data_IF_553370421341
#
_entry.id   IF_553370421341
#
_cell.length_a   1.000
_cell.length_b   1.000
_cell.length_c   1.000
_cell.angle_alpha   90.00
_cell.angle_beta   90.00
_cell.angle_gamma   90.00
#
_symmetry.space_group_name_H-M   'P 1'
#
loop_
_entity.id
_entity.type
_entity.pdbx_description
1 polymer ?
#
# COMPACT_ATOMS: atom_id res chain seq x y z
N UNK A 1 -0.58 4.06 3.05
CA UNK A 1 0.31 3.54 3.08
C UNK A 1 0.74 4.00 4.35
N UNK A 2 0.59 3.67 5.50
CA UNK A 2 0.56 3.38 7.00
C UNK A 2 2.21 4.26 7.50
N UNK A 3 2.91 3.48 7.14
CA UNK A 3 4.69 3.17 7.33
C UNK A 3 5.54 3.08 6.30
N UNK A 4 6.83 3.09 6.82
CA UNK A 4 8.39 2.35 6.05
C UNK A 4 9.01 1.89 7.19
N UNK A 5 9.86 0.87 6.85
CA UNK A 5 10.85 0.11 7.75
C UNK A 5 12.03 1.41 7.98
N UNK A 6 12.19 1.61 7.21
CA UNK A 6 13.20 2.88 7.56
C UNK A 6 12.82 4.00 8.75
N UNK A 7 12.17 4.38 8.47
CA UNK A 7 11.09 5.12 9.17
C UNK A 7 9.96 5.54 9.98
N UNK A 8 9.41 4.34 10.31
CA UNK A 8 8.39 4.28 10.32
C UNK A 8 7.46 4.73 11.42
N UNK A 9 7.62 5.96 12.32
CA UNK A 9 7.00 6.91 13.30
C UNK A 9 6.78 7.93 12.48
N UNK A 10 7.52 8.14 10.76
CA UNK A 10 7.50 9.40 10.20
C UNK A 10 6.81 9.70 8.91
N UNK A 11 6.84 10.93 8.70
CA UNK A 11 7.02 10.80 6.87
C UNK A 11 7.61 10.98 5.63
N UNK A 12 7.26 11.21 4.82
CA UNK A 12 8.11 10.64 3.60
C UNK A 12 8.99 12.17 3.53
N UNK A 13 10.43 12.26 3.07
CA UNK A 13 11.29 13.05 2.94
C UNK A 13 11.80 13.53 1.48
N UNK A 14 11.76 14.63 1.07
CA UNK A 14 12.33 15.47 -0.09
C UNK A 14 13.25 16.30 0.23
N UNK A 15 14.44 16.11 0.18
CA UNK A 15 15.09 17.50 -0.08
C UNK A 15 15.44 18.38 -0.69
N UNK A 16 15.05 19.52 -0.47
CA UNK A 16 14.85 20.80 -1.67
C UNK A 16 15.61 20.81 -2.72
N UNK A 17 17.10 20.40 -2.34
CA UNK A 17 17.75 20.48 -4.04
C UNK A 17 17.19 19.38 -4.84
N UNK A 18 16.28 18.58 -4.59
CA UNK A 18 16.19 17.66 -6.07
C UNK A 18 14.34 17.79 -5.36
N UNK A 19 13.97 18.95 -5.65
CA UNK A 19 12.65 19.51 -5.74
C UNK A 19 12.48 20.38 -6.96
N UNK A 20 12.73 20.06 -8.05
CA UNK A 20 13.41 20.57 -9.46
C UNK A 20 11.58 21.06 -9.66
N UNK A 21 11.95 21.87 -10.85
CA UNK A 21 10.76 22.08 -11.17
C UNK A 21 9.36 21.07 -11.85
N UNK A 22 10.02 20.42 -12.62
CA UNK A 22 8.84 19.28 -12.71
C UNK A 22 9.08 18.47 -11.58
N UNK A 23 9.00 18.10 -10.77
CA UNK A 23 9.10 17.27 -9.28
C UNK A 23 7.74 18.44 -8.12
N UNK A 24 7.97 19.86 -8.31
CA UNK A 24 7.42 20.66 -7.78
C UNK A 24 6.22 20.94 -8.44
N UNK A 25 5.78 20.97 -9.98
CA UNK A 25 4.84 20.74 -10.93
C UNK A 25 4.06 19.78 -10.76
N UNK A 26 4.70 18.56 -10.55
CA UNK A 26 3.73 17.06 -10.35
C UNK A 26 3.04 17.71 -8.84
N UNK A 27 3.84 18.15 -7.83
CA UNK A 27 3.64 18.00 -6.42
C UNK A 27 2.81 18.86 -5.93
N UNK A 28 2.44 19.76 -7.08
CA UNK A 28 1.84 21.38 -6.57
C UNK A 28 2.28 21.84 -5.23
N UNK A 29 3.82 21.66 -5.50
CA UNK A 29 4.48 22.42 -4.58
C UNK A 29 5.88 23.44 -4.97
N UNK A 30 6.14 24.27 -4.33
CA UNK A 30 7.35 25.44 -3.92
C UNK A 30 8.91 24.55 -4.81
N UNK A 31 9.18 24.97 -6.04
CA UNK A 31 10.49 24.48 -6.47
C UNK A 31 11.63 24.71 -5.06
N UNK A 32 12.31 23.84 -5.31
CA UNK A 32 13.67 24.42 -4.23
C UNK A 32 13.41 24.28 -2.56
N UNK A 33 11.98 23.81 -2.30
CA UNK A 33 11.96 23.73 -0.91
C UNK A 33 11.42 22.66 -0.97
N UNK A 34 12.14 22.08 0.31
CA UNK A 34 12.25 20.51 0.92
C UNK A 34 10.43 20.58 1.41
N UNK A 35 10.74 18.83 1.38
CA UNK A 35 9.40 18.44 1.62
C UNK A 35 9.45 17.67 3.05
N UNK A 36 8.76 17.52 3.60
CA UNK A 36 8.36 16.82 4.62
C UNK A 36 6.98 16.68 5.16
N UNK A 37 6.90 15.15 4.81
CA UNK A 37 5.30 14.77 4.83
C UNK A 37 4.83 14.92 6.54
N UNK A 38 3.46 15.07 6.80
CA UNK A 38 3.19 14.84 8.07
C UNK A 38 3.38 12.97 8.04
N UNK A 39 3.55 13.06 9.79
CA UNK A 39 3.83 12.04 10.26
C UNK A 39 2.19 10.95 10.17
N UNK A 40 1.66 11.56 10.23
CA UNK A 40 0.28 10.61 10.34
C UNK A 40 -0.41 11.06 8.95
N UNK A 41 -1.12 10.58 8.64
CA UNK A 41 -2.26 10.68 7.49
C UNK A 41 -3.17 11.62 8.46
N UNK A 42 -3.99 12.47 8.05
CA UNK A 42 -4.73 14.07 8.80
C UNK A 42 -6.40 13.45 8.82
N UNK A 43 -6.70 11.93 7.56
CA UNK A 43 -7.87 11.38 7.68
C UNK A 43 -7.74 10.30 8.22
N UNK A 44 -6.45 9.76 8.81
CA UNK A 44 -6.73 8.62 9.83
C UNK A 44 -6.13 8.79 11.35
N UNK A 45 -6.93 9.17 12.00
CA UNK A 45 -6.57 8.56 13.41
C UNK A 45 -6.74 7.64 14.40
N UNK A 46 -8.00 6.54 13.68
CA UNK A 46 -8.57 5.31 14.25
C UNK A 46 -8.77 4.21 13.53
N UNK A 47 -9.03 3.13 13.63
CA UNK A 47 -9.07 1.91 12.68
C UNK A 47 -10.16 2.11 11.65
N UNK A 48 -11.63 2.98 12.30
CA UNK A 48 -12.32 3.70 12.00
C UNK A 48 -12.53 5.15 10.66
N UNK A 49 -11.51 5.80 11.09
CA UNK A 49 -11.24 6.11 9.65
C UNK A 49 -10.14 5.29 8.74
N UNK A 50 -9.58 4.79 8.97
CA UNK A 50 -8.85 3.80 8.14
C UNK A 50 -10.08 3.20 7.10
N UNK A 51 -11.10 2.91 7.53
CA UNK A 51 -11.95 2.26 7.35
C UNK A 51 -12.57 2.95 6.22
N UNK A 52 -13.16 4.23 6.73
CA UNK A 52 -13.29 5.11 5.78
C UNK A 52 -12.61 5.72 4.68
N UNK A 53 -11.17 5.88 4.51
CA UNK A 53 -10.41 5.90 3.51
C UNK A 53 -10.44 5.18 2.97
N UNK A 54 -10.52 3.81 3.18
CA UNK A 54 -10.64 2.51 2.28
C UNK A 54 -11.67 2.46 1.31
N UNK A 55 -12.69 2.91 2.07
CA UNK A 55 -14.31 2.91 1.96
C UNK A 55 -14.02 4.21 0.18
N UNK A 56 -13.72 5.53 0.71
CA UNK A 56 -13.22 6.42 -0.14
C UNK A 56 -12.87 6.14 -1.47
N UNK A 57 -11.57 5.72 -1.44
CA UNK A 57 -10.70 4.77 -1.85
C UNK A 57 -11.94 4.13 -3.04
N UNK A 58 -12.53 3.04 -2.47
CA UNK A 58 -13.05 2.08 -3.65
C UNK A 58 -14.40 2.68 -4.38
N UNK A 59 -15.06 3.48 -3.93
CA UNK A 59 -16.08 4.84 -4.33
C UNK A 59 -15.01 5.51 -5.42
N UNK A 60 -14.03 6.40 -4.93
CA UNK A 60 -13.24 6.50 -5.91
C UNK A 60 -12.02 6.11 -7.33
N UNK A 61 -12.18 4.51 -7.09
CA UNK A 61 -11.65 3.41 -8.08
C UNK A 61 -12.47 1.74 -7.91
N UNK A 62 -13.42 1.86 -8.26
CA UNK A 62 -13.98 0.21 -7.87
C UNK A 62 -13.40 -0.41 -8.15
N UNK A 63 -12.71 -0.75 -9.05
CA UNK A 63 -11.55 -1.70 -9.61
C UNK A 63 -10.20 -2.16 -8.89
N UNK A 64 -10.25 -1.38 -7.71
CA UNK A 64 -8.68 -0.90 -7.76
C UNK A 64 -8.52 -2.26 -6.29
N UNK A 65 -7.55 -2.48 -5.74
CA UNK A 65 -7.20 -3.37 -4.63
C UNK A 65 -6.82 -2.22 -3.91
N UNK A 66 -7.06 -2.20 -2.49
CA UNK A 66 -6.96 -1.44 -1.29
C UNK A 66 -5.90 -2.20 -0.30
N UNK A 67 -4.55 -1.63 -0.53
CA UNK A 67 -2.97 -1.83 0.29
C UNK A 67 -2.85 -1.03 1.27
N UNK A 68 -2.89 -1.73 2.53
CA UNK A 68 -2.58 -0.95 3.47
C UNK A 68 -1.34 -1.54 3.89
N UNK A 69 -0.13 -0.55 3.61
CA UNK A 69 1.10 -1.01 3.82
C UNK A 69 1.73 -0.22 5.59
N UNK A 70 2.03 -1.44 6.29
CA UNK A 70 2.40 -1.64 7.46
C UNK A 70 3.56 -1.83 7.51
N UNK A 71 4.08 -1.47 8.94
CA UNK A 71 6.50 -1.96 9.45
C UNK A 71 5.78 -3.20 10.80
N UNK A 72 6.64 -4.30 10.30
CA UNK A 72 6.55 -4.99 11.73
C UNK A 72 6.87 -4.36 12.93
N UNK A 73 6.30 -4.69 13.48
CA UNK A 73 6.55 -4.24 15.06
C UNK A 73 6.12 -5.39 15.98
N UNK A 74 5.97 -5.56 17.37
CA UNK A 74 4.86 -6.56 18.02
C UNK A 74 3.62 -5.70 18.13
N UNK A 75 2.67 -6.37 18.36
CA UNK A 75 1.31 -5.89 18.24
C UNK A 75 0.96 -5.51 16.72
N UNK A 76 1.76 -5.92 15.51
CA UNK A 76 1.68 -6.10 14.14
C UNK A 76 0.33 -6.58 13.86
N UNK A 77 0.15 -7.78 14.41
CA UNK A 77 -1.08 -8.86 14.06
C UNK A 77 -2.67 -8.17 14.71
N UNK A 78 -2.71 -7.45 15.76
CA UNK A 78 -3.87 -7.24 15.98
C UNK A 78 -4.26 -6.03 15.12
N UNK A 79 -3.29 -5.44 14.70
CA UNK A 79 -3.83 -4.10 14.18
C UNK A 79 -3.69 -5.15 11.97
N UNK A 80 -3.45 -5.66 12.12
CA UNK A 80 -3.73 -6.43 10.69
C UNK A 80 -5.07 -7.22 10.85
N UNK A 81 -5.66 -8.03 12.21
CA UNK A 81 -6.48 -8.37 12.11
C UNK A 81 -7.79 -7.31 12.16
N UNK A 82 -7.32 -5.69 12.43
CA UNK A 82 -8.21 -4.17 12.19
C UNK A 82 -8.68 -3.84 11.07
N UNK A 83 -7.27 -3.95 10.58
CA UNK A 83 -7.47 -3.71 8.64
C UNK A 83 -8.04 -4.85 7.87
N UNK A 84 -8.36 -5.83 7.96
CA UNK A 84 -9.07 -6.83 7.51
C UNK A 84 -10.20 -6.94 7.31
N UNK A 85 -10.90 -6.34 8.85
CA UNK A 85 -12.23 -5.88 9.11
C UNK A 85 -12.47 -4.53 8.63
N UNK A 86 -11.74 -3.57 8.59
CA UNK A 86 -11.65 -2.13 7.68
C UNK A 86 -11.48 -2.49 6.11
N UNK A 87 -12.25 -4.06 5.69
CA UNK A 87 -11.76 -4.16 4.38
C UNK A 87 -11.16 -3.84 3.17
N UNK A 88 -9.41 -3.61 4.25
CA UNK A 88 -8.43 -3.52 3.29
C UNK A 88 -8.56 -5.11 1.88
N UNK A 89 -7.91 -4.78 1.44
CA UNK A 89 -7.63 -6.01 -0.15
C UNK A 89 -6.47 -6.64 0.57
N UNK A 90 -5.64 -6.00 0.71
CA UNK A 90 -4.04 -6.58 0.91
C UNK A 90 -3.09 -5.61 2.18
N UNK A 91 -2.50 -6.31 2.92
CA UNK A 91 -1.70 -6.17 3.97
C UNK A 91 -0.40 -6.62 4.27
N UNK A 92 0.36 -5.28 3.88
CA UNK A 92 2.20 -5.12 3.75
C UNK A 92 2.59 -5.46 4.88
N UNK A 93 3.51 -6.06 5.27
CA UNK A 93 4.59 -6.18 6.30
C UNK A 93 5.81 -5.72 6.32
N UNK A 94 6.43 -4.75 5.98
CA UNK A 94 7.64 -4.53 5.70
C UNK A 94 8.46 -4.81 7.03
N UNK A 95 9.42 -5.06 6.64
CA UNK A 95 10.64 -5.10 7.96
C UNK A 95 11.11 -3.93 7.81
N UNK A 96 12.15 -3.82 8.79
CA UNK A 96 12.79 -2.71 9.47
C UNK A 96 13.91 -2.11 8.04
N UNK A 97 14.83 -3.20 8.19
CA UNK A 97 15.51 -3.10 6.91
C UNK A 97 14.92 -2.77 5.58
N UNK A 98 14.11 -1.99 4.93
CA UNK A 98 13.67 -1.53 4.17
C UNK A 98 14.43 -0.19 3.54
N UNK A 99 15.00 0.39 2.17
CA UNK A 99 15.53 1.17 1.36
C UNK A 99 15.14 2.14 1.90
N UNK A 100 15.53 3.46 2.02
CA UNK A 100 15.40 4.80 1.37
C UNK A 100 16.00 5.61 1.41
N UNK A 101 15.36 6.82 0.61
CA UNK A 101 15.98 8.11 -0.35
C UNK A 101 16.59 8.76 0.77
N UNK A 102 15.77 9.15 1.79
CA UNK A 102 16.38 10.31 2.93
C UNK A 102 15.76 9.75 3.93
N UNK A 103 16.18 9.95 5.30
CA UNK A 103 15.79 9.37 6.78
C UNK A 103 16.88 9.35 8.02
N UNK A 104 16.76 9.97 8.82
CA UNK A 104 17.32 10.14 9.69
C UNK A 104 18.24 8.71 9.98
N UNK A 105 18.89 8.70 10.09
CA UNK A 105 20.13 7.52 10.75
C UNK A 105 19.73 7.19 12.30
N UNK A 106 18.99 7.76 13.26
CA UNK A 106 18.64 7.04 14.27
C UNK A 106 17.42 6.09 13.95
N UNK A 107 16.29 6.71 12.99
CA UNK A 107 15.09 5.58 12.32
C UNK A 107 15.49 4.70 12.10
N UNK A 108 16.83 5.05 11.03
CA UNK A 108 17.29 3.58 10.17
C UNK A 108 17.72 2.22 10.82
N UNK A 109 18.44 3.32 12.37
CA UNK A 109 19.25 2.27 13.12
C UNK A 109 18.52 1.43 13.90
N UNK A 110 16.97 2.13 14.47
CA UNK A 110 16.43 1.72 15.99
C UNK A 110 15.30 1.80 15.73
N UNK A 111 14.66 1.64 14.62
CA UNK A 111 13.27 1.62 14.72
C UNK A 111 12.64 0.93 13.61
N UNK A 112 11.72 -0.10 14.16
CA UNK A 112 10.89 -1.54 12.90
C UNK A 112 11.60 -2.40 13.88
N UNK A 113 11.00 -3.80 13.36
CA UNK A 113 11.23 -5.27 13.60
C UNK A 113 12.03 -5.74 12.18
N UNK A 114 12.24 -7.14 12.22
CA UNK A 114 12.56 -7.93 11.01
C UNK A 114 11.43 -8.29 10.41
N UNK A 115 10.74 -8.59 9.36
CA UNK A 115 9.95 -8.85 8.81
C UNK A 115 9.42 -10.49 8.90
N UNK A 116 10.40 -11.14 9.28
CA UNK A 116 9.87 -12.68 10.11
C UNK A 116 9.12 -12.67 10.87
N UNK A 117 9.30 -11.61 11.81
CA UNK A 117 8.24 -11.47 13.05
C UNK A 117 7.06 -10.66 13.16
N UNK A 118 7.27 -10.13 12.41
CA UNK A 118 5.54 -9.48 11.74
C UNK A 118 5.07 -10.14 11.01
N UNK A 119 5.53 -10.51 9.87
CA UNK A 119 4.80 -11.26 8.68
C UNK A 119 3.97 -12.15 9.61
N UNK A 120 4.70 -13.21 10.22
CA UNK A 120 4.51 -14.16 11.28
C UNK A 120 3.06 -13.97 12.25
N UNK A 121 3.26 -13.08 12.88
CA UNK A 121 2.38 -12.49 13.91
C UNK A 121 1.16 -12.18 12.96
N UNK A 122 1.33 -11.06 12.16
CA UNK A 122 0.18 -11.25 10.52
C UNK A 122 -0.62 -12.46 10.65
N UNK A 123 0.09 -13.26 9.66
CA UNK A 123 -0.62 -14.42 9.62
C UNK A 123 -0.92 -15.24 10.27
N UNK A 124 -0.61 -15.58 11.57
CA UNK A 124 -1.11 -16.57 12.88
C UNK A 124 -2.56 -15.66 13.44
N UNK A 125 -2.18 -14.43 13.73
CA UNK A 125 -3.61 -13.60 14.17
C UNK A 125 -4.47 -13.64 13.13
N UNK A 126 -4.33 -13.43 11.89
CA UNK A 126 -5.48 -13.59 10.74
C UNK A 126 -6.43 -15.09 10.42
N UNK A 127 -5.20 -15.99 10.86
CA UNK A 127 -5.72 -17.28 10.74
C UNK A 127 -6.91 -17.67 12.40
N UNK A 128 -5.90 -16.95 13.33
CA UNK A 128 -6.90 -17.19 14.53
C UNK A 128 -8.55 -16.64 14.41
N UNK A 129 -8.53 -15.95 14.32
CA UNK A 129 -9.74 -14.36 14.04
C UNK A 129 -10.20 -15.07 12.52
N UNK A 130 -10.18 -16.05 11.68
CA UNK A 130 -10.38 -16.24 10.71
C UNK A 130 -10.74 -15.32 9.82
N UNK A 131 -9.84 -14.48 9.75
CA UNK A 131 -9.81 -13.40 8.45
C UNK A 131 -8.86 -13.70 7.65
N UNK A 132 -7.60 -14.52 8.00
CA UNK A 132 -6.97 -14.94 6.62
C UNK A 132 -7.12 -14.99 5.10
N UNK A 133 -8.34 -15.63 5.11
CA UNK A 133 -8.97 -15.83 3.70
C UNK A 133 -9.51 -14.84 3.42
N UNK A 134 -9.71 -13.64 3.42
CA UNK A 134 -9.95 -12.65 3.39
C UNK A 134 -9.10 -11.20 2.10
N UNK A 135 -7.66 -11.63 2.94
CA UNK A 135 -6.61 -10.41 2.72
C UNK A 135 -5.58 -11.11 1.83
N UNK A 136 -4.91 -10.48 0.73
CA UNK A 136 -3.78 -10.89 0.60
C UNK A 136 -2.95 -10.35 1.39
N UNK A 137 -1.60 -11.41 1.98
CA UNK A 137 -0.64 -11.08 2.65
C UNK A 137 0.62 -10.77 2.13
N UNK A 138 1.00 -9.39 2.19
CA UNK A 138 2.65 -9.03 1.45
C UNK A 138 3.51 -9.05 2.00
N UNK A 139 4.88 -9.27 2.18
CA UNK A 139 5.97 -9.02 2.73
C UNK A 139 7.32 -8.14 1.75
N UNK A 140 7.70 -7.64 2.17
CA UNK A 140 9.06 -6.42 1.62
C UNK A 140 10.03 -6.38 2.94
N UNK A 141 11.26 -6.00 2.43
CA UNK A 141 12.62 -6.19 3.26
C UNK A 141 13.90 -6.99 2.97
N UNK A 142 14.56 -5.82 2.01
CA UNK A 142 15.92 -6.69 1.79
C UNK A 142 15.71 -8.08 0.81
N UNK A 143 14.61 -8.29 0.84
CA UNK A 143 14.60 -9.53 -0.08
C UNK A 143 15.10 -9.92 -1.22
N UNK A 144 16.37 -10.83 -1.93
CA UNK A 144 17.17 -10.75 -2.66
C UNK A 144 17.41 -12.33 -3.32
N UNK A 145 16.70 -13.49 -2.88
CA UNK A 145 17.23 -14.56 -3.00
C UNK A 145 16.12 -15.09 -2.85
N UNK A 146 15.68 -16.26 -4.45
CA UNK A 146 14.53 -17.21 -4.02
C UNK A 146 13.75 -17.94 -2.73
N UNK A 147 15.39 -17.88 -2.22
CA UNK A 147 15.11 -18.45 -0.56
C UNK A 147 14.29 -17.68 0.10
N UNK A 148 14.85 -15.96 0.10
CA UNK A 148 14.49 -15.82 0.91
C UNK A 148 12.95 -15.04 0.86
N UNK A 149 12.28 -15.39 -0.31
CA UNK A 149 10.65 -15.37 -0.82
C UNK A 149 10.20 -16.56 -0.22
N UNK A 150 10.90 -17.98 -0.47
CA UNK A 150 10.36 -19.06 -0.14
C UNK A 150 10.37 -19.21 1.62
N UNK A 151 11.43 -18.73 2.69
CA UNK A 151 10.67 -18.32 4.17
C UNK A 151 9.64 -17.49 4.11
N UNK A 152 9.27 -16.39 3.10
CA UNK A 152 8.31 -15.54 3.56
C UNK A 152 6.91 -15.95 3.07
N UNK A 153 7.16 -17.00 2.24
CA UNK A 153 6.03 -17.96 2.08
C UNK A 153 5.61 -18.90 2.77
N UNK A 154 6.45 -19.39 3.27
CA UNK A 154 6.58 -20.37 4.90
C UNK A 154 5.44 -19.70 5.98
N UNK A 155 6.08 -18.63 5.86
CA UNK A 155 5.72 -17.55 6.92
C UNK A 155 4.43 -17.07 6.81
N UNK A 156 3.94 -17.21 5.49
CA UNK A 156 2.48 -16.69 5.12
C UNK A 156 2.32 -15.59 4.53
N UNK A 157 3.11 -15.05 3.45
CA UNK A 157 2.99 -14.38 2.59
C UNK A 157 2.85 -15.00 1.20
N UNK A 158 2.23 -14.32 0.55
CA UNK A 158 1.53 -14.51 -0.89
C UNK A 158 2.13 -13.31 -1.65
N UNK A 159 2.56 -12.29 -1.76
CA UNK A 159 3.02 -11.44 -2.56
C UNK A 159 4.39 -10.86 -1.86
N UNK A 160 5.12 -10.69 -2.64
CA UNK A 160 6.67 -10.29 -2.27
C UNK A 160 7.49 -8.99 -2.82
N UNK A 161 8.14 -7.70 -1.85
CA UNK A 161 8.54 -6.75 -2.52
C UNK A 161 10.22 -6.82 -2.89
N UNK A 162 10.65 -6.54 -4.18
CA UNK A 162 12.06 -6.57 -4.28
C UNK A 162 12.08 -5.81 -4.78
N UNK A 163 12.88 -4.20 -3.86
CA UNK A 163 13.14 -2.99 -4.52
C UNK A 163 15.14 -2.80 -4.30
N UNK A 164 15.69 -2.88 -3.35
CA UNK A 164 16.76 -2.44 -3.52
C UNK A 164 17.96 -3.58 -4.74
N UNK A 165 17.19 -4.68 -4.43
CA UNK A 165 17.91 -5.75 -5.51
C UNK A 165 17.55 -5.21 -7.10
N UNK A 166 16.41 -4.97 -7.43
CA UNK A 166 16.05 -3.99 -8.68
C UNK A 166 16.80 -3.11 -8.64
N UNK A 167 17.27 -1.48 -8.09
CA UNK A 167 17.73 -0.65 -7.89
C UNK A 167 19.77 -0.98 -8.22
N UNK A 168 19.68 -2.32 -7.48
CA UNK A 168 21.01 -2.33 -7.73
C UNK A 168 21.23 -3.01 -9.49
N UNK A 169 20.43 -4.03 -10.04
CA UNK A 169 20.15 -4.60 -11.29
C UNK A 169 20.15 -3.34 -12.33
N UNK A 170 19.43 -2.28 -11.83
CA UNK A 170 19.37 -0.89 -12.68
C UNK A 170 20.73 -0.19 -12.66
N UNK A 171 21.87 -0.60 -11.87
CA UNK A 171 22.93 0.22 -11.99
C UNK A 171 23.30 0.71 -10.28
N UNK A 172 22.58 0.60 -9.37
CA UNK A 172 22.77 1.12 -8.11
C UNK A 172 24.30 0.83 -7.43
N UNK A 173 25.16 1.42 -7.26
CA UNK A 173 26.10 0.88 -6.79
C UNK A 173 26.60 1.03 -5.06
N UNK A 174 25.52 1.02 -4.55
CA UNK A 174 25.06 1.21 -2.92
C UNK A 174 25.97 2.26 -2.26
N UNK A 175 25.83 3.40 -2.76
CA UNK A 175 27.12 4.97 -2.52
C UNK A 175 26.46 5.20 -1.26
N UNK A 176 25.05 4.96 -0.75
CA UNK A 176 24.00 5.83 -0.36
C UNK A 176 24.24 7.16 -0.20
N UNK A 177 24.40 7.84 -0.88
CA UNK A 177 24.25 9.94 -1.15
C UNK A 177 22.59 10.17 -1.81
N UNK A 178 21.56 8.86 -1.69
CA UNK A 178 20.82 9.31 -2.56
C UNK A 178 19.98 10.84 -1.87
N UNK A 179 19.82 10.97 -0.45
CA UNK A 179 19.76 12.01 -0.49
C UNK A 179 20.50 13.56 -0.47
N UNK A 180 21.15 13.49 -1.02
CA UNK A 180 22.20 14.39 -1.88
C UNK A 180 22.20 15.30 -3.15
N UNK A 181 21.56 14.39 -3.46
CA UNK A 181 21.08 14.39 -5.06
C UNK A 181 22.44 14.20 -5.93
N UNK A 182 23.52 13.73 -5.22
CA UNK A 182 24.65 13.72 -6.08
C UNK A 182 25.29 11.58 -6.70
N UNK A 183 24.34 11.04 -7.20
CA UNK A 183 24.15 9.74 -7.27
C UNK A 183 25.05 9.86 -8.53
N UNK A 184 26.22 9.01 -8.38
CA UNK A 184 27.17 9.12 -9.72
C UNK A 184 26.47 8.42 -11.00
N UNK A 185 25.51 7.34 -10.99
CA UNK A 185 24.99 6.47 -12.13
C UNK A 185 23.91 6.62 -12.24
N UNK A 186 23.15 8.26 -12.33
CA UNK A 186 21.92 9.11 -12.39
C UNK A 186 20.88 8.07 -11.45
N UNK A 187 21.10 6.93 -10.54
CA UNK A 187 19.66 6.21 -10.09
C UNK A 187 18.58 7.23 -9.45
N UNK A 188 19.23 7.91 -7.87
CA UNK A 188 18.29 8.75 -7.17
C UNK A 188 18.87 9.92 -7.22
N UNK A 189 19.23 10.94 -8.35
CA UNK A 189 19.48 12.31 -8.47
C UNK A 189 18.27 12.99 -9.54
N UNK A 190 18.09 14.32 -9.63
CA UNK A 190 17.58 15.00 -10.02
C UNK A 190 18.66 16.01 -10.78
N UNK A 191 19.60 15.87 -10.77
CA UNK A 191 20.85 16.68 -11.48
C UNK A 191 21.05 16.37 -13.15
N UNK A 192 20.38 17.22 -13.94
CA UNK A 192 20.56 16.50 -15.28
C UNK A 192 21.61 15.66 -15.98
N UNK A 193 22.55 16.01 -15.65
CA UNK A 193 24.21 15.94 -16.15
C UNK A 193 24.40 14.50 -15.39
N UNK A 194 24.24 14.41 -14.02
CA UNK A 194 23.91 12.91 -13.68
C UNK A 194 22.66 12.22 -13.87
N UNK A 195 21.73 12.68 -14.47
CA UNK A 195 21.17 11.63 -15.12
C UNK A 195 20.78 10.97 -16.03
N UNK A 196 21.86 11.69 -16.95
CA UNK A 196 22.50 11.05 -18.33
C UNK A 196 23.45 9.84 -18.04
N UNK A 197 23.94 9.43 -16.69
CA UNK A 197 24.86 8.24 -16.58
C UNK A 197 23.99 7.30 -16.31
N UNK A 198 22.71 7.70 -16.09
CA UNK A 198 21.82 6.51 -15.94
C UNK A 198 21.53 5.15 -16.85
N UNK A 199 22.07 4.00 -16.97
CA UNK A 199 22.41 3.24 -17.96
C UNK A 199 21.43 1.88 -17.49
N UNK A 200 20.75 1.78 -16.85
CA UNK A 200 19.67 1.24 -16.85
C UNK A 200 18.75 0.98 -17.54
N UNK A 201 18.73 -0.54 -18.11
CA UNK A 201 17.68 -1.93 -18.70
C UNK A 201 16.89 -2.07 -18.23
N UNK A 202 15.75 -2.20 -18.69
CA UNK A 202 14.34 -2.94 -18.03
C UNK A 202 14.90 -4.73 -18.05
N UNK A 203 15.43 -4.99 -19.24
CA UNK A 203 15.65 -6.31 -19.26
C UNK A 203 16.29 -6.78 -18.27
N UNK A 204 17.33 -6.45 -17.24
CA UNK A 204 18.12 -6.22 -16.20
C UNK A 204 17.14 -6.54 -15.09
N UNK A 205 16.09 -6.21 -15.23
CA UNK A 205 14.67 -6.28 -13.54
C UNK A 205 14.19 -7.34 -14.04
N UNK A 206 13.59 -7.59 -15.45
CA UNK A 206 12.97 -8.59 -15.82
C UNK A 206 13.96 -10.08 -15.66
N UNK A 207 15.10 -10.06 -16.22
CA UNK A 207 16.03 -11.42 -15.73
C UNK A 207 15.97 -11.25 -14.22
N UNK A 208 16.38 -10.73 -13.45
CA UNK A 208 16.40 -10.45 -11.80
C UNK A 208 15.11 -11.25 -11.75
N UNK A 209 14.12 -11.10 -11.61
CA UNK A 209 12.68 -11.40 -11.53
C UNK A 209 12.91 -13.23 -12.16
N UNK A 210 13.06 -13.77 -13.24
CA UNK A 210 13.39 -14.62 -13.84
C UNK A 210 14.20 -15.69 -12.65
N UNK A 211 15.15 -15.23 -12.57
CA UNK A 211 16.13 -16.24 -11.75
C UNK A 211 15.29 -15.92 -9.88
N UNK A 212 15.01 -14.97 -9.46
CA UNK A 212 14.20 -15.43 -8.30
C UNK A 212 12.89 -16.21 -8.49
N UNK A 213 12.42 -16.10 -9.47
CA UNK A 213 11.30 -17.43 -9.70
C UNK A 213 11.49 -18.73 -9.74
N UNK A 214 12.84 -18.81 -10.53
CA UNK A 214 13.69 -20.16 -10.74
C UNK A 214 14.02 -20.43 -9.69
N UNK A 215 14.55 -20.15 -8.67
CA UNK A 215 15.51 -20.45 -7.93
C UNK A 215 14.09 -20.29 -6.25
N UNK A 216 12.93 -20.19 -6.18
CA UNK A 216 12.19 -20.36 -5.83
C UNK A 216 11.60 -21.78 -6.05
N UNK A 217 11.39 -21.76 -7.54
CA UNK A 217 10.36 -23.32 -7.84
C UNK A 217 11.43 -24.76 -7.41
N UNK A 218 13.02 -24.20 -7.76
CA UNK A 218 13.74 -25.38 -7.21
C UNK A 218 13.57 -25.44 -6.11
N UNK A 219 13.34 -24.60 -4.85
CA UNK A 219 13.70 -24.36 -3.73
C UNK A 219 11.51 -25.14 -3.42
N UNK A 220 10.71 -24.96 -4.17
CA UNK A 220 9.44 -25.79 -3.68
C UNK A 220 9.58 -27.19 -4.36
N UNK A 221 10.31 -27.84 -5.60
CA UNK A 221 10.28 -28.90 -5.89
C UNK A 221 11.60 -29.69 -5.07
N UNK A 222 12.26 -28.86 -3.89
CA UNK A 222 13.22 -29.64 -3.56
C UNK A 222 11.96 -30.12 -1.56
N UNK A 223 11.41 -28.82 -1.61
CA UNK A 223 10.51 -28.89 -0.63
C UNK A 223 8.99 -30.30 -1.14
N UNK A 224 8.94 -30.37 -1.77
CA UNK A 224 7.57 -31.58 -2.83
C UNK A 224 6.75 -30.61 -2.58
N UNK A 225 6.18 -28.99 -2.75
CA UNK A 225 5.36 -28.06 -3.25
C UNK A 225 5.32 -27.89 -5.04
N UNK A 226 4.25 -28.48 -4.98
CA UNK A 226 3.75 -27.93 -6.41
C UNK A 226 3.30 -26.46 -6.75
N UNK A 227 2.32 -26.33 -6.42
CA UNK A 227 2.01 -23.97 -5.94
C UNK A 227 2.45 -23.36 -4.59
N UNK A 228 2.77 -22.25 -5.05
CA UNK A 228 3.19 -21.38 -3.84
C UNK A 228 1.51 -21.89 -3.22
N UNK A 229 0.16 -21.48 -3.20
CA UNK A 229 -0.65 -22.10 -2.27
C UNK A 229 -0.44 -23.28 -1.14
N UNK A 230 0.18 -24.39 -1.64
CA UNK A 230 0.71 -25.21 -1.02
C UNK A 230 1.85 -25.27 0.11
N UNK A 231 2.26 -24.25 -0.03
CA UNK A 231 3.38 -23.56 0.48
C UNK A 231 3.51 -23.18 1.84
N UNK A 232 2.33 -21.96 1.12
CA UNK A 232 1.84 -20.77 1.83
C UNK A 232 1.57 -21.00 3.74
N UNK A 233 2.12 -20.52 4.74
CA UNK A 233 1.95 -20.80 6.17
C UNK A 233 1.95 -22.50 6.24
N UNK A 234 2.92 -22.96 5.78
CA UNK A 234 4.03 -23.98 5.99
C UNK A 234 4.99 -24.03 6.77
N UNK A 235 4.77 -23.07 7.87
CA UNK A 235 6.12 -22.89 8.70
C UNK A 235 6.47 -24.31 9.70
N UNK A 236 6.10 -24.91 9.78
CA UNK A 236 7.22 -26.45 10.11
C UNK A 236 7.25 -26.92 9.36
N UNK A 237 7.36 -26.72 8.00
CA UNK A 237 9.02 -27.40 7.28
C UNK A 237 10.36 -26.77 7.51
N UNK A 238 9.67 -25.67 8.07
CA UNK A 238 11.45 -24.89 8.63
C UNK A 238 11.97 -25.04 9.96
N UNK A 239 12.99 -25.20 9.93
CA UNK A 239 13.88 -25.92 11.08
C UNK A 239 14.57 -24.83 11.71
N UNK A 240 15.47 -24.55 12.73
CA UNK A 240 16.61 -24.01 13.26
C UNK A 240 17.72 -24.70 12.62
N UNK A 241 18.94 -23.94 11.96
CA UNK A 241 19.79 -24.41 11.45
C UNK A 241 21.09 -25.08 12.85
N UNK A 242 21.77 -25.59 12.52
CA UNK A 242 22.89 -25.66 13.95
C UNK A 242 23.59 -24.63 14.48
N UNK A 243 23.77 -24.79 15.45
CA UNK A 243 24.18 -23.01 16.09
C UNK A 243 26.10 -23.70 16.36
N UNK A 244 26.78 -23.19 15.54
CA UNK A 244 28.04 -23.15 15.81
C UNK A 244 28.63 -22.80 17.51
N UNK A 245 29.34 -23.47 18.02
CA UNK A 245 30.04 -22.81 19.31
C UNK A 245 30.50 -21.48 18.88
N UNK A 246 30.98 -21.11 18.21
CA UNK A 246 31.60 -20.18 17.64
C UNK A 246 30.48 -18.86 18.06
N UNK A 247 29.34 -19.06 17.54
CA UNK A 247 28.17 -18.21 17.68
C UNK A 247 27.17 -18.33 18.92
N UNK A 248 27.80 -18.14 20.19
CA UNK A 248 27.65 -18.61 21.18
C UNK A 248 26.49 -17.81 21.61
N UNK A 249 26.20 -16.19 21.27
CA UNK A 249 24.94 -15.55 21.69
C UNK A 249 23.31 -15.87 20.48
N UNK A 250 23.75 -16.64 20.11
CA UNK A 250 22.74 -17.34 18.80
C UNK A 250 21.80 -18.19 19.55
N UNK A 251 22.69 -18.86 20.86
CA UNK A 251 22.20 -20.52 21.46
C UNK A 251 20.87 -19.48 22.38
N UNK A 252 20.74 -17.95 22.41
CA UNK A 252 19.71 -18.00 23.50
C UNK A 252 18.56 -17.38 22.68
N UNK A 253 18.66 -17.05 21.28
CA UNK A 253 17.63 -16.86 20.39
C UNK A 253 16.45 -18.02 20.26
N UNK A 254 15.68 -17.72 20.64
CA UNK A 254 13.98 -18.85 20.75
C UNK A 254 13.24 -18.56 19.10
N UNK A 255 13.32 -18.89 18.12
CA UNK A 255 12.58 -19.09 16.81
C UNK A 255 11.10 -19.98 17.05
N UNK A 256 10.95 -20.91 17.71
CA UNK A 256 9.58 -21.31 18.09
C UNK A 256 8.09 -20.54 18.33
N UNK A 257 8.37 -19.31 18.22
CA UNK A 257 7.15 -18.06 18.47
C UNK A 257 6.99 -17.92 16.39
N UNK A 258 7.61 -17.88 15.82
CA UNK A 258 7.65 -17.57 14.88
C UNK A 258 7.18 -18.95 13.70
N UNK A 259 8.11 -19.87 14.44
CA UNK A 259 7.76 -21.26 13.30
C UNK A 259 6.86 -22.24 14.08
N UNK A 260 5.69 -21.45 15.16
CA UNK A 260 4.50 -21.92 15.54
C UNK A 260 3.22 -21.95 14.18
N UNK A 261 2.78 -22.64 14.07
CA UNK A 261 1.69 -23.04 12.99
C UNK A 261 0.27 -23.16 14.03
N UNK A 262 -0.33 -21.62 13.47
CA UNK A 262 -1.75 -21.35 13.83
C UNK A 262 -2.82 -22.55 13.39
N UNK A 263 -3.09 -23.46 13.82
CA UNK A 263 -4.22 -24.19 13.77
C UNK A 263 -5.63 -23.83 12.63
N UNK A 264 -5.78 -23.86 11.42
CA UNK A 264 -6.42 -23.38 10.46
C UNK A 264 -7.98 -24.01 10.74
N UNK A 265 -8.30 -24.75 11.77
CA UNK A 265 -9.48 -25.44 11.67
C UNK A 265 -10.15 -25.98 10.40
N UNK A 266 -9.14 -26.32 9.11
CA UNK A 266 -10.20 -26.68 8.01
C UNK A 266 -10.48 -25.36 7.37
N UNK A 267 -9.69 -24.05 7.92
CA UNK A 267 -9.91 -22.84 6.93
C UNK A 267 -8.81 -22.52 5.67
N UNK A 268 -8.90 -21.60 4.76
CA UNK A 268 -8.01 -21.41 4.43
C UNK A 268 -6.41 -20.47 4.84
N UNK A 269 -5.38 -20.61 4.74
CA UNK A 269 -3.97 -19.95 5.10
C UNK A 269 -3.59 -18.84 4.20
N UNK A 270 -4.56 -18.93 2.85
CA UNK A 270 -4.25 -17.75 1.90
C UNK A 270 -5.58 -17.03 1.52
N UNK A 271 -5.59 -16.22 0.96
CA UNK A 271 -6.94 -15.77 0.15
C UNK A 271 -7.55 -16.12 -0.60
N UNK A 272 -9.01 -16.25 -0.28
CA UNK A 272 -9.62 -17.22 -1.42
C UNK A 272 -10.83 -16.32 -1.49
N UNK A 273 -11.12 -15.18 -0.68
CA UNK A 273 -13.29 -14.83 -0.96
C UNK A 273 -12.19 -12.98 -0.96
N UNK A 274 -13.26 -12.56 -1.80
CA UNK A 274 -12.89 -10.86 -1.90
C UNK A 274 -13.51 -10.42 -0.74
N UNK A 275 -12.74 -8.94 -0.30
CA UNK A 275 -13.58 -8.17 0.51
C UNK A 275 -15.29 -7.64 -0.36
N UNK A 276 -16.02 -7.76 0.58
CA UNK A 276 -17.62 -6.97 0.12
C UNK A 276 -17.26 -5.31 0.92
N UNK A 277 -17.05 -4.53 -0.21
CA UNK A 277 -17.17 -3.03 0.40
C UNK A 277 -17.84 -2.30 0.45
N UNK A 278 -19.61 -2.74 0.46
CA UNK A 278 -20.73 -2.21 0.49
C UNK A 278 -20.37 -0.92 -0.69
N UNK A 279 -20.69 -1.50 -1.86
CA UNK A 279 -20.80 0.14 -2.70
C UNK A 279 -22.11 -0.27 -3.57
N UNK A 280 -22.66 -1.45 -3.11
CA UNK A 280 -24.02 -1.61 -4.06
C UNK A 280 -25.31 -0.68 -4.32
N UNK A 281 -25.44 0.19 -2.54
CA UNK A 281 -26.31 0.86 -1.65
C UNK A 281 -26.13 2.72 -1.90
N UNK A 282 -24.97 2.42 -2.15
CA UNK A 282 -24.54 4.24 -2.04
C UNK A 282 -24.85 5.20 -3.15
N UNK A 283 -25.50 5.98 -2.49
CA UNK A 283 -26.12 7.42 -3.32
C UNK A 283 -25.67 7.64 -4.67
N UNK A 284 -24.74 7.40 -4.88
CA UNK A 284 -24.11 7.89 -6.43
C UNK A 284 -24.32 6.82 -6.94
N UNK A 285 -25.16 5.83 -6.90
CA UNK A 285 -25.77 5.26 -8.30
C UNK A 285 -26.72 5.99 -8.91
N UNK A 286 -27.39 6.59 -7.81
CA UNK A 286 -28.53 7.85 -8.35
C UNK A 286 -27.84 8.59 -9.35
N UNK A 287 -26.96 8.97 -8.23
CA UNK A 287 -26.04 10.70 -9.10
C UNK A 287 -25.84 10.47 -10.50
N UNK A 288 -24.97 8.82 -10.82
CA UNK A 288 -24.26 8.62 -11.83
C UNK A 288 -25.40 8.54 -13.01
N UNK A 289 -26.56 7.72 -12.33
CA UNK A 289 -27.99 7.17 -13.49
C UNK A 289 -28.71 8.80 -13.76
N UNK A 290 -28.46 9.99 -13.30
CA UNK A 290 -29.47 11.45 -13.44
C UNK A 290 -28.35 11.89 -14.71
N UNK A 291 -27.05 11.54 -13.86
CA UNK A 291 -25.59 12.63 -14.23
C UNK A 291 -24.95 11.62 -16.10
N UNK A 292 -25.95 10.88 -16.50
CA UNK A 292 -25.45 10.35 -17.87
C UNK A 292 -25.35 11.04 -19.30
N UNK A 293 -26.34 12.05 -19.09
CA UNK A 293 -26.44 13.00 -20.29
C UNK A 293 -25.04 13.66 -20.05
N UNK A 294 -24.77 14.29 -19.15
CA UNK A 294 -23.59 15.23 -18.92
C UNK A 294 -22.64 14.33 -19.49
N UNK A 295 -22.43 13.50 -18.83
CA UNK A 295 -21.32 12.59 -18.55
C UNK A 295 -20.61 12.07 -20.09
N UNK A 296 -21.86 11.60 -21.03
CA UNK A 296 -21.85 11.40 -22.23
C UNK A 296 -21.95 12.41 -23.61
N UNK A 297 -22.95 13.77 -23.28
CA UNK A 297 -22.88 14.58 -24.12
C UNK A 297 -23.02 16.06 -23.20
N UNK A 298 -22.28 16.34 -22.86
CA UNK A 298 -21.75 17.53 -22.10
C UNK A 298 -22.73 18.32 -22.22
N UNK A 299 -24.02 17.71 -21.99
CA UNK A 299 -25.41 18.09 -21.63
C UNK A 299 -25.23 18.74 -20.26
N UNK A 300 -25.92 20.03 -19.12
CA UNK A 300 -26.12 20.85 -18.07
C UNK A 300 -27.24 19.86 -17.59
N UNK A 301 -27.05 19.56 -16.62
CA UNK A 301 -27.64 18.46 -15.53
C UNK A 301 -28.31 18.64 -13.89
N UNK A 302 -29.29 19.30 -13.84
CA UNK A 302 -29.49 19.95 -12.75
C UNK A 302 -30.39 18.56 -11.72
N UNK A 303 -30.16 18.26 -10.24
CA UNK A 303 -31.26 17.46 -9.55
C UNK A 303 -31.00 17.96 -8.16
N UNK A 304 -32.22 17.23 -7.26
CA UNK A 304 -31.94 17.82 -5.90
C UNK A 304 -32.03 15.97 -5.44
N UNK A 305 -30.90 15.86 -3.97
CA UNK A 305 -31.03 14.55 -3.19
C UNK A 305 -31.12 15.02 -2.43
N UNK A 306 -32.17 13.88 -1.03
CA UNK A 306 -31.87 13.89 0.50
C UNK A 306 -30.90 13.66 0.78
N UNK A 307 -30.06 13.89 1.63
CA UNK A 307 -29.08 13.03 2.00
C UNK A 307 -28.61 13.18 4.25
N UNK A 308 -28.32 12.01 4.29
CA UNK A 308 -28.07 11.85 5.62
C UNK A 308 -26.68 11.10 5.81
N UNK A 309 -26.01 11.24 7.35
CA UNK A 309 -25.08 11.15 7.79
C UNK A 309 -24.14 9.77 7.93
N UNK A 310 -25.30 8.75 7.46
CA UNK A 310 -24.93 7.46 6.75
C UNK A 310 -24.37 7.51 5.34
N UNK A 311 -25.02 8.39 4.27
CA UNK A 311 -24.54 8.51 3.13
C UNK A 311 -22.98 9.42 2.83
N UNK A 312 -22.28 8.60 2.38
CA UNK A 312 -20.66 8.97 2.85
C UNK A 312 -20.15 8.68 1.67
N UNK A 313 -19.17 9.81 1.29
CA UNK A 313 -18.36 9.44 0.14
C UNK A 313 -19.55 9.97 -0.99
N UNK A 314 -20.26 11.02 -0.70
CA UNK A 314 -21.28 11.78 -1.81
C UNK A 314 -20.37 11.98 -3.49
N UNK A 315 -20.73 11.52 -4.52
CA UNK A 315 -19.85 12.40 -5.50
C UNK A 315 -18.86 11.64 -5.63
N UNK A 316 -18.36 11.14 -5.42
CA UNK A 316 -16.81 10.36 -5.43
C UNK A 316 -17.28 9.25 -6.50
N UNK A 317 -17.63 8.49 -6.71
CA UNK A 317 -17.98 7.73 -7.02
C UNK A 317 -18.58 8.32 -9.02
N UNK A 318 -18.88 8.81 -8.47
CA UNK A 318 -19.82 10.07 -10.13
C UNK A 318 -18.48 10.57 -10.23
N UNK A 319 -17.29 11.38 -9.57
CA UNK A 319 -16.64 11.79 -9.88
C UNK A 319 -15.45 10.51 -10.39
N UNK A 320 -15.62 9.55 -10.51
CA UNK A 320 -14.83 8.35 -11.20
C UNK A 320 -15.34 8.48 -12.76
N UNK A 321 -16.83 8.09 -12.69
CA UNK A 321 -17.06 8.15 -14.10
C UNK A 321 -17.11 9.43 -14.77
N UNK A 322 -16.88 10.81 -14.34
CA UNK A 322 -16.60 11.41 -14.87
C UNK A 322 -14.88 11.77 -15.53
N UNK A 323 -14.14 11.16 -14.74
CA UNK A 323 -12.36 11.09 -14.68
C UNK A 323 -12.50 10.04 -15.86
N UNK A 324 -13.12 8.82 -16.05
CA UNK A 324 -12.86 7.95 -16.92
C UNK A 324 -13.39 8.40 -18.36
N UNK A 325 -13.68 9.31 -19.04
CA UNK A 325 -14.47 9.29 -20.25
C UNK A 325 -13.69 10.77 -19.93
N UNK A 326 -13.49 12.07 -19.33
CA UNK A 326 -12.79 12.81 -19.41
C UNK A 326 -12.21 13.51 -19.18
N UNK A 327 -10.94 12.58 -18.20
CA UNK A 327 -9.81 12.80 -18.12
C UNK A 327 -9.56 13.90 -17.01
N UNK A 328 -8.47 14.49 -17.21
CA UNK A 328 -8.18 15.85 -15.71
C UNK A 328 -8.97 17.08 -16.57
N UNK A 329 -9.22 16.59 -17.68
CA UNK A 329 -10.07 18.10 -18.50
C UNK A 329 -11.43 18.63 -17.58
N UNK A 330 -12.09 17.20 -17.45
CA UNK A 330 -13.46 17.05 -16.79
C UNK A 330 -14.33 17.77 -17.56
N UNK A 331 -15.51 18.13 -17.02
CA UNK A 331 -16.33 18.99 -17.84
C UNK A 331 -16.25 20.31 -17.76
N UNK A 332 -17.04 21.38 -18.67
CA UNK A 332 -17.39 22.71 -18.32
C UNK A 332 -17.92 22.75 -16.93
N UNK A 333 -17.36 24.25 -16.33
CA UNK A 333 -18.52 23.99 -15.10
C UNK A 333 -19.56 24.27 -15.11
N UNK A 334 -20.24 23.68 -13.85
CA UNK A 334 -21.44 23.61 -13.32
C UNK A 334 -22.22 22.44 -14.92
N UNK A 335 -21.63 21.77 -15.15
CA UNK A 335 -22.80 20.80 -16.26
C UNK A 335 -22.87 20.12 -15.41
N UNK A 336 -22.81 19.60 -14.04
CA UNK A 336 -23.24 18.19 -13.28
C UNK A 336 -23.29 19.46 -11.70
N UNK A 337 -24.88 20.12 -12.02
CA UNK A 337 -25.26 20.35 -10.54
C UNK A 337 -26.06 19.97 -9.60
N UNK A 338 -25.84 19.33 -8.41
CA UNK A 338 -26.94 18.68 -7.57
C UNK A 338 -26.97 19.43 -6.52
N UNK A 339 -27.91 19.96 -5.90
CA UNK A 339 -28.15 20.41 -4.76
C UNK A 339 -28.77 18.78 -3.36
N UNK A 340 -27.95 18.91 -2.22
CA UNK A 340 -28.13 18.06 -1.31
C UNK A 340 -29.16 18.45 -0.44
N UNK A 341 -29.70 18.22 0.26
CA UNK A 341 -30.58 18.57 1.70
C UNK A 341 -30.41 17.98 3.05
N UNK A 342 -30.09 18.26 4.07
CA UNK A 342 -29.60 17.25 4.89
C UNK A 342 -28.54 17.40 5.29
N UNK A 343 -27.84 16.30 6.46
CA UNK A 343 -26.77 16.21 7.49
C UNK A 343 -25.93 15.03 6.14
N UNK A 344 -24.96 15.76 5.59
CA UNK A 344 -24.06 14.50 4.77
C UNK A 344 -23.16 14.14 5.46
N UNK A 345 -22.84 12.44 5.24
CA UNK A 345 -21.90 11.47 5.60
C UNK A 345 -20.22 12.76 5.76
N UNK A 346 -19.66 11.07 6.26
CA UNK A 346 -17.76 12.00 5.96
C UNK A 346 -17.49 11.82 4.38
N UNK A 347 -16.34 12.63 3.99
CA UNK A 347 -16.23 12.40 2.74
C UNK A 347 -16.56 13.26 1.76
N UNK A 348 -18.49 14.46 1.95
CA UNK A 348 -18.86 14.57 0.65
C UNK A 348 -18.09 15.27 -0.43
N UNK A 349 -18.58 15.18 -1.47
CA UNK A 349 -17.76 15.65 -2.74
C UNK A 349 -16.05 15.18 -2.48
N UNK A 350 -15.59 14.23 -1.93
CA UNK A 350 -14.07 13.91 -2.19
C UNK A 350 -13.46 13.53 -3.48
N UNK A 351 -12.43 13.89 -3.92
CA UNK A 351 -11.80 13.62 -5.30
C UNK A 351 -12.75 14.24 -6.51
N UNK A 352 -13.54 15.43 -5.98
CA UNK A 352 -14.82 15.68 -7.03
C UNK A 352 -13.89 16.20 -8.46
N UNK A 353 -14.37 15.35 -9.62
CA UNK A 353 -13.70 16.31 -10.32
C UNK A 353 -14.29 17.41 -11.63
N UNK A 354 -14.13 18.31 -12.43
CA UNK A 354 -14.00 19.29 -12.92
C UNK A 354 -15.68 19.34 -13.74
N UNK A 355 -16.31 20.53 -13.64
CA UNK A 355 -17.61 20.50 -13.92
C UNK A 355 -18.93 19.73 -13.23
N UNK A 356 -18.31 19.13 -11.88
CA UNK A 356 -19.31 18.77 -10.75
C UNK A 356 -19.40 19.54 -9.31
N UNK A 357 -20.60 19.77 -9.64
CA UNK A 357 -21.12 21.17 -8.46
C UNK A 357 -21.65 20.45 -7.48
N UNK A 358 -21.88 20.09 -6.22
CA UNK A 358 -22.46 19.69 -5.33
C UNK A 358 -22.82 21.29 -4.32
N UNK A 359 -24.10 21.39 -3.93
CA UNK A 359 -24.16 22.48 -2.97
C UNK A 359 -25.18 21.68 -2.44
N UNK A 360 -24.86 22.00 -0.34
CA UNK A 360 -25.21 21.47 0.30
C UNK A 360 -26.46 22.13 1.12
N UNK A 361 -27.74 21.94 1.44
CA UNK A 361 -28.31 22.66 2.12
C UNK A 361 -28.54 22.45 3.06
N UNK A 362 -27.63 22.24 4.60
CA UNK A 362 -27.62 21.86 6.01
C UNK A 362 -26.23 21.70 6.31
N UNK A 363 -25.30 20.51 7.14
CA UNK A 363 -24.12 20.47 7.61
C UNK A 363 -23.62 19.02 7.06
N UNK A 364 -22.03 19.44 6.67
CA UNK A 364 -21.57 17.90 6.03
C UNK A 364 -20.52 17.10 8.18
N UNK A 365 -20.29 16.41 8.11
CA UNK A 365 -19.21 15.76 8.69
C UNK A 365 -17.86 15.94 8.15
N UNK A 366 -16.71 15.16 8.89
CA UNK A 366 -15.41 15.56 8.12
C UNK A 366 -15.03 14.96 6.97
N UNK A 367 -13.77 15.78 6.40
CA UNK A 367 -13.65 15.59 4.79
C UNK A 367 -14.11 16.05 4.01
N UNK A 368 -15.23 17.33 4.09
CA UNK A 368 -15.36 18.18 3.08
C UNK A 368 -14.04 18.43 1.90
#
# INVERSE_FOLDING_TARGET
KMAQGAKPGEGGQLPGHKVDDWIAKVRHATPGVGLISPPPHHDIYSIEDLAQLIFDLKNANRAARINVKLVSKAGVGTIAAGVAKAHADVILVSGYDGGTGASPLTSIQHTGLPWELGLAEAHQTLVKNRLRGRVVVQTDGQLKTGRDIAIAALLGAEEWGVATAALVTTGCIMMRKCHLNTCPVGVATQDPDLRKLFTGDPAHVVNLFHFLAEELREIMAELGFRTINEMIGQSQVLKTREIADADWKLKYVNLAPILYKEPDHGLPLYQTEFQDHGLDTVLDHQLIEKAQHAILNNEPVFASFDVKNTDRAIGTMLSNEISKVHKSAGLPADTINFKCFGSAGQSFGAFAAKGLTLTLEGEGNDYV
#
